data_IF_490687028880
#
_entry.id   IF_490687028880
#
_cell.length_a   1.000
_cell.length_b   1.000
_cell.length_c   1.000
_cell.angle_alpha   90.00
_cell.angle_beta   90.00
_cell.angle_gamma   90.00
#
_symmetry.space_group_name_H-M   'P 1'
#
loop_
_entity.id
_entity.type
_entity.pdbx_description
1 polymer ?
#
# COMPACT_ATOMS: atom_id res chain seq x y z
N UNK A 1 20.58 -22.61 6.74
CA UNK A 1 19.61 -21.60 5.95
C UNK A 1 19.22 -20.97 7.17
N UNK A 2 18.72 -19.68 7.14
CA UNK A 2 18.64 -18.45 8.29
C UNK A 2 16.91 -18.50 8.22
N UNK A 3 16.25 -19.61 9.48
CA UNK A 3 15.11 -20.27 9.41
C UNK A 3 14.08 -18.42 9.66
N UNK A 4 14.29 -17.95 9.58
CA UNK A 4 13.60 -16.15 10.09
C UNK A 4 13.88 -14.77 8.98
N UNK A 5 14.20 -15.22 7.48
CA UNK A 5 14.50 -14.02 7.05
C UNK A 5 12.92 -14.18 6.39
N UNK A 6 12.83 -12.74 7.08
CA UNK A 6 11.75 -11.75 7.02
C UNK A 6 11.48 -11.53 5.06
N UNK A 7 10.80 -11.41 4.58
CA UNK A 7 10.26 -10.65 3.25
C UNK A 7 9.17 -9.96 3.35
N UNK A 8 8.96 -9.03 2.44
CA UNK A 8 7.41 -8.56 1.91
C UNK A 8 7.55 -7.73 0.50
N UNK A 9 6.47 -7.90 -0.48
CA UNK A 9 6.63 -7.74 -1.37
C UNK A 9 4.98 -7.58 -1.62
N UNK A 10 4.74 -7.20 -3.11
CA UNK A 10 3.06 -7.05 -3.57
C UNK A 10 2.65 -7.98 -3.90
N UNK A 11 1.29 -8.23 -3.68
CA UNK A 11 0.69 -9.36 -3.92
C UNK A 11 -0.29 -8.71 -5.30
N UNK A 12 -0.87 -8.18 -4.91
CA UNK A 12 -2.02 -7.19 -6.05
C UNK A 12 -2.29 -6.03 -5.69
N UNK A 13 -3.13 -5.35 -7.30
CA UNK A 13 -3.83 -4.08 -6.59
C UNK A 13 -5.24 -4.36 -7.37
N UNK A 14 -6.30 -4.30 -6.47
CA UNK A 14 -7.36 -3.84 -6.89
C UNK A 14 -8.52 -3.18 -5.98
N UNK A 15 -9.32 -2.52 -5.95
CA UNK A 15 -10.63 -1.99 -5.68
C UNK A 15 -10.08 -1.19 -4.48
N UNK A 16 -9.10 -0.04 -5.33
CA UNK A 16 -8.48 1.32 -4.51
C UNK A 16 -7.72 0.83 -3.19
N UNK A 17 -7.17 -0.55 -3.49
CA UNK A 17 -6.51 -1.06 -2.61
C UNK A 17 -5.07 -1.71 -2.92
N UNK A 18 -3.74 -1.59 -1.94
CA UNK A 18 -2.79 -2.32 -2.30
C UNK A 18 -2.40 -3.49 -1.53
N UNK A 19 -2.68 -4.99 -2.41
CA UNK A 19 -2.46 -6.22 -1.25
C UNK A 19 -1.02 -6.19 -1.25
N UNK A 20 -0.45 -5.99 0.47
CA UNK A 20 0.89 -6.21 0.52
C UNK A 20 0.90 -7.85 0.93
N UNK A 21 1.95 -8.41 0.61
CA UNK A 21 2.25 -9.42 1.23
C UNK A 21 3.43 -9.84 2.09
N UNK A 22 3.26 -10.25 3.09
CA UNK A 22 4.62 -9.94 3.99
C UNK A 22 4.31 -11.86 5.05
N UNK A 23 6.01 -11.81 5.70
CA UNK A 23 5.94 -13.15 5.58
C UNK A 23 7.67 -14.10 6.27
N UNK A 24 7.64 -15.36 6.63
CA UNK A 24 8.94 -15.56 6.98
C UNK A 24 8.60 -16.65 6.15
N UNK A 25 10.06 -17.90 6.50
CA UNK A 25 9.92 -18.89 5.74
C UNK A 25 8.63 -20.08 6.53
N UNK A 26 8.27 -19.50 7.11
CA UNK A 26 7.17 -20.43 7.94
C UNK A 26 5.52 -19.94 7.45
N UNK A 27 5.70 -18.98 7.80
CA UNK A 27 4.02 -18.07 7.36
C UNK A 27 4.03 -16.77 6.73
N UNK A 28 2.99 -16.75 6.13
CA UNK A 28 2.51 -15.73 4.99
C UNK A 28 1.41 -15.09 5.20
N UNK A 29 1.62 -13.76 5.24
CA UNK A 29 0.22 -13.03 5.41
C UNK A 29 0.33 -12.11 4.10
N UNK A 30 -1.30 -11.46 4.01
CA UNK A 30 -1.85 -10.35 3.07
C UNK A 30 -2.62 -9.25 4.42
N UNK A 31 -2.01 -8.04 4.08
CA UNK A 31 -2.75 -7.00 3.95
C UNK A 31 -2.88 -6.25 3.60
N UNK A 32 -3.87 -5.06 3.29
CA UNK A 32 -4.91 -4.28 2.58
C UNK A 32 -4.57 -3.30 2.91
N UNK A 33 -3.89 -2.35 2.26
CA UNK A 33 -3.62 -0.71 2.34
C UNK A 33 -4.56 -0.20 1.64
N UNK A 34 -5.64 0.47 1.84
CA UNK A 34 -6.42 1.66 1.01
C UNK A 34 -5.54 2.92 0.65
N UNK A 35 -5.92 3.34 -0.36
CA UNK A 35 -5.43 4.40 -1.13
C UNK A 35 -5.45 5.95 -0.34
N UNK A 36 -7.08 6.06 0.56
CA UNK A 36 -7.02 6.70 1.48
C UNK A 36 -6.36 6.89 2.85
N UNK A 37 -6.72 5.94 3.74
CA UNK A 37 -6.32 6.12 5.06
C UNK A 37 -5.10 4.88 5.36
N UNK A 38 -4.67 4.77 4.68
CA UNK A 38 -3.16 3.92 5.02
C UNK A 38 -2.29 4.63 3.77
N UNK A 39 -1.52 5.64 4.39
CA UNK A 39 -0.45 6.19 3.48
C UNK A 39 0.56 5.22 3.51
N UNK A 40 0.32 3.99 3.47
CA UNK A 40 1.47 3.30 3.63
C UNK A 40 3.12 3.49 2.41
N UNK A 41 2.64 3.63 1.25
CA UNK A 41 3.85 3.45 0.72
C UNK A 41 4.54 4.89 0.82
N UNK A 42 4.13 6.03 1.01
CA UNK A 42 4.55 7.12 1.95
C UNK A 42 5.15 7.37 2.62
N UNK A 43 4.81 6.13 3.41
CA UNK A 43 5.82 5.69 4.87
C UNK A 43 6.93 4.65 4.62
N UNK A 44 6.55 3.86 3.79
CA UNK A 44 7.60 3.05 2.97
C UNK A 44 8.77 3.62 2.32
N UNK A 45 8.32 4.72 2.16
CA UNK A 45 9.44 5.75 0.79
C UNK A 45 10.27 6.75 2.25
N UNK A 46 9.31 6.60 3.14
CA UNK A 46 9.98 7.62 4.29
C UNK A 46 11.29 6.99 4.95
N UNK A 47 10.90 5.18 5.54
CA UNK A 47 11.57 4.27 5.90
C UNK A 47 12.68 4.13 5.32
N UNK A 48 12.70 3.63 3.70
CA UNK A 48 13.38 3.34 2.87
C UNK A 48 14.29 4.46 3.32
N UNK A 49 14.14 5.74 2.98
CA UNK A 49 15.15 7.04 3.17
C UNK A 49 16.04 7.22 4.64
N UNK A 50 14.87 7.20 5.34
CA UNK A 50 15.38 7.17 7.01
C UNK A 50 16.48 5.63 6.87
N UNK A 51 16.70 4.82 6.38
CA UNK A 51 17.53 3.19 6.50
C UNK A 51 18.63 3.94 6.18
N UNK A 52 18.54 4.28 4.73
CA UNK A 52 19.80 4.56 4.13
C UNK A 52 20.84 5.93 4.94
N UNK A 53 20.36 6.34 5.32
CA UNK A 53 20.92 7.89 6.56
C UNK A 53 21.17 7.11 7.93
N UNK A 54 20.58 5.42 8.31
CA UNK A 54 21.10 4.80 9.51
C UNK A 54 20.04 5.19 10.30
N UNK A 55 19.06 5.39 10.22
CA UNK A 55 18.12 6.08 11.27
C UNK A 55 16.38 5.61 11.39
N UNK A 56 16.51 5.22 12.78
CA UNK A 56 15.66 4.04 12.93
C UNK A 56 14.06 4.74 12.31
N UNK A 57 12.90 3.57 11.77
CA UNK A 57 11.69 4.59 11.45
C UNK A 57 10.78 3.59 12.32
N UNK A 58 9.38 4.15 12.04
CA UNK A 58 8.48 3.02 12.61
C UNK A 58 7.04 3.80 11.77
N UNK A 59 5.90 3.22 11.28
CA UNK A 59 5.07 3.86 11.24
C UNK A 59 3.70 2.47 11.28
N UNK A 60 2.42 2.96 11.37
CA UNK A 60 1.35 1.62 11.82
C UNK A 60 0.27 2.39 10.79
N UNK A 61 -0.43 1.14 10.04
CA UNK A 61 -1.73 1.72 9.36
C UNK A 61 -2.78 0.48 10.07
N UNK A 62 -3.99 0.95 9.50
CA UNK A 62 -5.45 0.46 10.86
C UNK A 62 -6.66 0.80 9.30
N UNK A 63 -7.03 -0.54 9.07
CA UNK A 63 -7.97 -0.28 7.34
C UNK A 63 -8.49 -1.50 7.93
N UNK A 64 -8.37 -2.73 7.80
CA UNK A 64 -9.32 -3.97 7.82
C UNK A 64 -8.25 -4.85 8.42
N UNK A 65 -8.41 -4.68 9.52
CA UNK A 65 -7.26 -4.84 11.30
C UNK A 65 -5.87 -3.89 11.24
N UNK A 66 -4.77 -4.33 11.69
CA UNK A 66 -3.88 -3.27 11.95
C UNK A 66 -2.22 -3.93 11.45
N UNK A 67 -1.25 -2.89 10.93
CA UNK A 67 -0.36 -3.40 10.64
C UNK A 67 0.99 -2.55 11.32
N UNK A 68 1.24 -2.79 11.63
CA UNK A 68 2.83 -2.03 12.06
C UNK A 68 4.11 -2.06 11.71
N UNK A 69 5.14 -1.78 11.35
CA UNK A 69 6.16 -1.98 10.89
C UNK A 69 7.44 -0.89 11.69
N UNK A 70 8.26 -1.47 12.15
CA UNK A 70 9.05 -1.00 12.79
C UNK A 70 10.93 -1.62 12.38
N UNK A 71 11.67 -0.21 11.74
CA UNK A 71 13.31 -0.70 11.07
C UNK A 71 14.00 -0.18 11.94
N UNK A 72 15.19 -1.08 12.58
CA UNK A 72 15.97 -0.78 13.57
C UNK A 72 17.43 -0.99 13.20
N UNK A 73 18.23 0.17 13.54
CA UNK A 73 19.73 -0.04 12.78
C UNK A 73 20.68 -0.49 14.05
N UNK A 74 21.28 -1.85 13.82
CA UNK A 74 22.17 -2.35 14.46
C UNK A 74 23.03 -2.14 14.66
N UNK A 75 23.22 -1.93 13.02
CA UNK A 75 25.17 -1.16 13.13
C UNK A 75 24.93 -1.13 11.72
N UNK A 76 26.17 -0.73 10.83
CA UNK A 76 26.57 -0.09 9.40
C UNK A 76 26.23 -1.14 8.84
N UNK A 77 26.12 -2.79 8.73
CA UNK A 77 25.77 -3.54 8.03
C UNK A 77 24.16 -4.07 8.07
N UNK A 78 23.86 -4.35 9.48
CA UNK A 78 22.56 -4.97 9.78
C UNK A 78 21.28 -4.06 10.29
N UNK A 79 20.24 -4.55 9.60
CA UNK A 79 18.66 -4.17 9.88
C UNK A 79 18.20 -4.56 10.71
N UNK A 80 17.15 -4.63 11.55
CA UNK A 80 16.39 -5.11 12.34
C UNK A 80 14.87 -4.83 11.76
N UNK A 81 14.12 -5.63 11.11
CA UNK A 81 12.54 -5.65 10.81
C UNK A 81 11.85 -6.05 11.66
N UNK A 82 11.14 -5.54 12.17
CA UNK A 82 9.53 -6.10 12.64
C UNK A 82 8.36 -5.99 11.99
N UNK A 83 7.33 -6.80 11.90
CA UNK A 83 5.89 -6.10 11.28
C UNK A 83 5.13 -6.76 12.50
N UNK A 84 4.38 -6.51 13.20
CA UNK A 84 3.23 -6.40 13.90
C UNK A 84 1.73 -6.43 12.87
N UNK A 85 1.19 -7.47 13.12
CA UNK A 85 -0.21 -7.75 12.60
C UNK A 85 -1.37 -8.29 13.35
N UNK A 86 -2.25 -7.94 13.22
CA UNK A 86 -3.30 -8.13 13.67
C UNK A 86 -5.03 -7.77 12.83
N UNK A 87 -5.68 -9.31 12.08
CA UNK A 87 -6.94 -8.88 11.50
C UNK A 87 -7.36 -10.34 11.81
N UNK A 88 -8.70 -10.42 11.96
CA UNK A 88 -9.56 -11.54 12.32
C UNK A 88 -9.21 -12.23 12.99
N UNK A 89 -9.01 -12.49 14.48
CA UNK A 89 -8.19 -12.80 15.61
C UNK A 89 -7.26 -14.00 15.12
N UNK A 90 -6.20 -13.20 14.20
CA UNK A 90 -5.19 -13.70 13.91
C UNK A 90 -4.04 -12.60 14.15
N UNK A 91 -2.80 -13.07 15.16
CA UNK A 91 -1.64 -12.00 15.72
C UNK A 91 -0.40 -12.91 15.45
N UNK A 92 0.14 -11.74 14.65
CA UNK A 92 1.71 -12.35 14.39
C UNK A 92 2.73 -11.46 14.59
N UNK A 93 3.53 -11.80 15.12
CA UNK A 93 4.67 -10.63 15.56
C UNK A 93 6.12 -11.15 14.74
N UNK A 94 6.20 -10.77 13.39
CA UNK A 94 7.79 -11.28 13.18
C UNK A 94 8.90 -10.29 13.01
N UNK A 95 10.09 -11.03 13.50
CA UNK A 95 10.83 -10.50 13.63
C UNK A 95 12.23 -10.84 12.99
N UNK A 96 12.84 -10.50 12.35
CA UNK A 96 14.00 -10.88 11.58
C UNK A 96 15.02 -9.60 11.31
N UNK A 97 16.21 -10.13 11.04
CA UNK A 97 17.45 -9.37 10.65
C UNK A 97 18.12 -9.53 9.58
N UNK A 98 18.25 -8.38 8.77
CA UNK A 98 19.11 -8.51 7.46
C UNK A 98 20.42 -7.87 7.34
N UNK A 99 21.13 -8.10 5.90
CA UNK A 99 22.07 -7.06 5.73
C UNK A 99 21.39 -5.68 4.85
N UNK A 100 21.74 -4.61 4.93
CA UNK A 100 21.51 -3.48 5.10
C UNK A 100 21.30 -3.55 3.35
N UNK A 101 21.70 -3.60 2.66
CA UNK A 101 21.76 -3.86 1.03
C UNK A 101 20.39 -5.13 0.99
N UNK A 102 20.76 -6.54 1.40
CA UNK A 102 19.34 -6.91 1.54
C UNK A 102 17.82 -6.36 1.58
N UNK A 103 17.59 -5.72 3.17
CA UNK A 103 17.03 -4.64 3.57
C UNK A 103 16.37 -3.66 2.43
N UNK A 104 17.22 -2.84 1.93
CA UNK A 104 17.19 -2.04 1.26
C UNK A 104 16.42 -2.03 -0.35
N UNK A 105 17.15 -3.30 -0.86
CA UNK A 105 16.91 -3.98 -2.30
C UNK A 105 15.23 -4.37 -2.40
N UNK A 106 14.93 -5.11 -0.92
CA UNK A 106 13.12 -5.39 -0.64
C UNK A 106 12.38 -4.24 -0.41
N UNK A 107 13.13 -3.00 0.07
CA UNK A 107 12.17 -2.03 -0.29
C UNK A 107 11.94 -2.03 -2.05
N UNK A 108 13.25 -1.35 -2.68
CA UNK A 108 13.39 -1.37 -3.90
C UNK A 108 12.22 -2.19 -4.69
N UNK A 109 12.34 -3.76 -4.63
CA UNK A 109 11.94 -3.95 -5.44
C UNK A 109 10.23 -4.01 -5.24
N UNK A 110 9.49 -3.89 -4.07
CA UNK A 110 8.29 -3.72 -3.85
C UNK A 110 7.91 -2.53 -4.75
N UNK A 111 8.67 -1.45 -4.39
CA UNK A 111 8.53 -0.33 -5.13
C UNK A 111 8.15 -0.27 -6.62
N UNK A 112 9.32 -0.90 -7.52
CA UNK A 112 9.50 -1.26 -9.05
C UNK A 112 8.08 -2.54 -9.00
N UNK A 113 7.67 -3.33 -8.28
CA UNK A 113 6.45 -3.98 -8.67
C UNK A 113 5.55 -3.32 -8.80
N UNK A 114 5.32 -2.40 -7.59
CA UNK A 114 3.71 -1.27 -7.91
C UNK A 114 3.82 -0.42 -9.14
N UNK A 115 4.90 -0.21 -9.59
CA UNK A 115 5.49 0.88 -10.81
C UNK A 115 5.13 0.04 -11.97
N UNK A 116 5.56 -1.01 -12.20
CA UNK A 116 5.53 -2.05 -13.24
C UNK A 116 4.33 -3.19 -13.24
N UNK A 117 3.50 -2.76 -12.03
CA UNK A 117 1.88 -3.53 -12.11
C UNK A 117 1.14 -2.88 -13.04
N UNK A 118 0.46 -3.68 -13.84
CA UNK A 118 -0.58 -3.33 -15.35
C UNK A 118 -1.28 -2.60 -14.76
N UNK A 119 -2.06 -2.99 -13.61
CA UNK A 119 -3.32 -2.27 -12.91
C UNK A 119 -2.84 -0.91 -12.23
N UNK A 120 -1.51 -0.37 -12.20
CA UNK A 120 -1.46 0.87 -11.62
C UNK A 120 -1.29 1.79 -12.82
N UNK A 121 -2.02 2.66 -12.91
CA UNK A 121 -2.54 3.63 -11.60
C UNK A 121 -3.95 3.51 -11.11
N UNK A 122 -4.90 2.83 -12.43
CA UNK A 122 -6.51 2.70 -12.25
C UNK A 122 -6.56 1.76 -11.02
N UNK A 123 -6.03 1.12 -10.60
CA UNK A 123 -6.62 0.67 -9.23
C UNK A 123 -6.07 0.81 -8.02
N UNK A 124 -4.98 1.70 -8.24
CA UNK A 124 -3.98 2.32 -7.22
C UNK A 124 -2.98 3.18 -7.63
N UNK A 125 -2.67 4.17 -7.34
CA UNK A 125 -3.68 5.65 -6.13
C UNK A 125 -4.42 6.10 -6.75
N UNK A 126 -5.40 5.86 -7.95
CA UNK A 126 -5.73 6.33 -8.46
C UNK A 126 -7.57 6.14 -8.94
N UNK A 127 -7.53 5.02 -8.08
CA UNK A 127 -8.92 4.35 -8.11
C UNK A 127 -10.46 5.30 -8.31
N UNK A 128 -9.69 6.24 -7.07
CA UNK A 128 -10.91 7.35 -6.96
C UNK A 128 -10.55 8.30 -7.68
N UNK A 129 -10.30 8.38 -8.42
CA UNK A 129 -10.03 9.76 -9.63
C UNK A 129 -10.11 9.12 -11.04
N UNK A 130 -10.95 7.85 -11.07
CA UNK A 130 -11.11 7.34 -12.07
C UNK A 130 -12.97 7.81 -12.86
N UNK A 131 -13.17 8.16 -13.69
CA UNK A 131 -13.98 8.87 -14.44
C UNK A 131 -15.33 7.98 -13.80
N UNK A 132 -16.02 8.48 -13.22
CA UNK A 132 -17.34 7.89 -12.74
C UNK A 132 -18.25 7.41 -13.56
N UNK A 133 -18.79 8.45 -14.36
CA UNK A 133 -19.10 7.84 -15.59
C UNK A 133 -19.00 6.82 -16.60
N UNK A 134 -17.64 6.69 -17.10
CA UNK A 134 -17.29 5.53 -17.28
C UNK A 134 -17.03 4.20 -16.82
N UNK A 135 -16.76 4.15 -15.46
CA UNK A 135 -16.56 3.64 -14.32
C UNK A 135 -17.86 2.63 -14.11
N UNK A 136 -18.78 3.08 -13.83
CA UNK A 136 -20.16 2.99 -12.98
C UNK A 136 -20.97 2.04 -14.28
N UNK A 137 -20.54 2.76 -15.96
CA UNK A 137 -21.21 1.76 -17.01
C UNK A 137 -20.28 0.67 -17.35
N UNK A 138 -18.95 0.71 -17.30
CA UNK A 138 -18.15 -0.46 -17.28
C UNK A 138 -17.91 -1.56 -16.26
N UNK A 139 -18.33 -1.10 -15.01
CA UNK A 139 -18.67 -2.24 -13.89
C UNK A 139 -20.05 -2.75 -14.08
N UNK A 140 -20.66 -2.41 -14.85
CA UNK A 140 -21.98 -2.74 -15.36
C UNK A 140 -22.05 -3.83 -15.94
N UNK A 141 -21.38 -4.11 -16.61
CA UNK A 141 -20.53 -4.84 -17.78
C UNK A 141 -19.66 -5.91 -17.37
N UNK A 142 -18.82 -5.72 -16.54
CA UNK A 142 -17.77 -6.45 -15.42
C UNK A 142 -18.80 -7.75 -14.44
N UNK A 143 -19.59 -7.10 -14.24
CA UNK A 143 -20.94 -8.22 -13.73
C UNK A 143 -21.77 -8.94 -14.37
N UNK A 144 -21.85 -8.45 -15.93
CA UNK A 144 -22.59 -8.98 -16.74
C UNK A 144 -21.64 -9.84 -16.86
N UNK A 145 -20.27 -9.70 -17.05
CA UNK A 145 -19.07 -10.71 -17.82
C UNK A 145 -19.27 -12.19 -16.90
N UNK A 146 -19.21 -11.81 -15.71
CA UNK A 146 -18.94 -12.61 -14.35
C UNK A 146 -20.20 -13.24 -14.30
N UNK A 147 -21.30 -13.03 -14.06
CA UNK A 147 -22.60 -13.99 -14.30
C UNK A 147 -22.45 -14.54 -15.13
N UNK A 148 -22.10 -13.89 -16.20
CA UNK A 148 -22.35 -14.82 -17.66
C UNK A 148 -21.23 -16.61 -17.45
N UNK A 149 -20.34 -15.63 -17.64
CA UNK A 149 -19.06 -16.75 -16.82
C UNK A 149 -19.28 -17.79 -15.66
N UNK A 150 -20.07 -17.14 -14.74
CA UNK A 150 -20.51 -18.39 -13.64
C UNK A 150 -21.58 -18.88 -14.11
N UNK A 151 -22.30 -18.68 -14.29
CA UNK A 151 -23.62 -19.28 -15.10
C UNK A 151 -23.12 -20.58 -16.20
N UNK A 152 -21.80 -19.81 -16.77
CA UNK A 152 -21.35 -20.70 -18.47
C UNK A 152 -20.67 -22.20 -17.63
N UNK A 153 -20.54 -21.86 -16.19
CA UNK A 153 -19.40 -22.44 -15.40
C UNK A 153 -18.06 -22.62 -15.60
N UNK A 154 -17.72 -21.59 -16.06
CA UNK A 154 -15.82 -20.79 -16.57
C UNK A 154 -15.56 -20.94 -15.49
N UNK A 155 -15.77 -19.99 -14.32
CA UNK A 155 -15.47 -20.48 -13.17
C UNK A 155 -16.37 -20.56 -12.13
N UNK A 156 -16.15 -20.71 -10.68
CA UNK A 156 -16.83 -20.61 -9.72
C UNK A 156 -17.01 -18.78 -9.33
N UNK A 157 -18.23 -19.26 -8.22
CA UNK A 157 -18.76 -17.64 -7.83
C UNK A 157 -17.56 -16.87 -7.20
N UNK A 158 -16.15 -16.75 -7.32
CA UNK A 158 -15.42 -16.57 -6.89
C UNK A 158 -14.78 -14.92 -6.97
N UNK A 159 -14.64 -14.11 -6.21
CA UNK A 159 -14.29 -12.65 -6.08
C UNK A 159 -12.66 -12.15 -6.74
N UNK A 160 -12.13 -12.77 -6.78
CA UNK A 160 -10.42 -13.07 -7.29
C UNK A 160 -10.70 -12.97 -8.68
N UNK A 161 -11.91 -13.64 -9.50
CA UNK A 161 -12.05 -13.46 -10.81
C UNK A 161 -12.79 -12.45 -11.30
N UNK A 162 -13.79 -11.85 -10.44
CA UNK A 162 -14.41 -10.73 -10.07
C UNK A 162 -13.45 -9.76 -10.77
N UNK A 163 -12.35 -9.09 -9.81
CA UNK A 163 -11.18 -8.50 -9.18
C UNK A 163 -10.62 -8.60 -10.13
N UNK A 164 -10.26 -9.73 -11.02
CA UNK A 164 -9.42 -9.59 -12.69
C UNK A 164 -10.39 -8.78 -13.95
N UNK A 165 -11.54 -9.46 -13.79
CA UNK A 165 -11.63 -8.66 -14.67
C UNK A 165 -12.45 -7.13 -14.66
N UNK A 166 -12.89 -6.51 -13.27
CA UNK A 166 -12.83 -5.22 -13.02
C UNK A 166 -11.33 -4.86 -13.14
N UNK A 167 -10.25 -4.67 -13.22
CA UNK A 167 -8.87 -4.71 -13.73
C UNK A 167 -8.63 -4.49 -14.41
N UNK A 168 -9.22 -5.30 -15.75
CA UNK A 168 -8.82 -5.03 -17.47
C UNK A 168 -10.11 -4.18 -17.56
N UNK A 169 -11.19 -4.15 -17.49
CA UNK A 169 -12.13 -3.21 -17.44
C UNK A 169 -11.58 -1.56 -17.08
N UNK A 170 -11.24 -1.56 -16.01
CA UNK A 170 -10.69 -0.10 -15.57
C UNK A 170 -9.22 0.62 -16.59
N UNK A 171 -8.62 -0.57 -16.60
CA UNK A 171 -6.99 -0.24 -17.47
C UNK A 171 -7.43 0.04 -18.37
N UNK A 172 -8.42 -0.69 -19.54
CA UNK A 172 -8.94 -0.51 -21.13
C UNK A 172 -9.94 0.33 -21.47
N UNK A 173 -10.52 0.81 -20.69
CA UNK A 173 -12.02 1.44 -20.92
C UNK A 173 -12.16 2.49 -19.89
N UNK A 174 -11.82 3.17 -19.13
CA UNK A 174 -11.93 3.88 -18.13
C UNK A 174 -10.81 4.76 -18.12
N UNK A 175 -11.06 5.94 -18.10
CA UNK A 175 -10.22 7.35 -18.04
C UNK A 175 -10.28 8.10 -16.88
N UNK A 176 -8.75 8.01 -16.45
CA UNK A 176 -8.53 9.10 -15.26
C UNK A 176 -8.85 10.25 -15.34
N UNK A 177 -9.39 10.54 -14.80
CA UNK A 177 -9.55 12.33 -14.63
C UNK A 177 -8.23 13.44 -14.29
N UNK A 178 -7.84 14.48 -15.07
CA UNK A 178 -6.99 15.74 -14.92
C UNK A 178 -6.65 15.48 -13.64
N UNK A 179 -7.23 15.71 -12.77
CA UNK A 179 -6.78 15.65 -11.10
C UNK A 179 -5.99 14.46 -10.66
N UNK A 180 -6.50 13.42 -11.34
CA UNK A 180 -6.07 12.16 -11.17
C UNK A 180 -4.77 11.69 -11.74
N UNK A 181 -4.49 12.66 -12.77
CA UNK A 181 -3.62 12.32 -13.61
C UNK A 181 -2.44 12.97 -13.22
N UNK A 182 -2.49 14.63 -12.33
CA UNK A 182 -1.56 15.27 -11.53
C UNK A 182 -0.87 14.21 -10.30
N UNK A 183 -1.99 13.74 -9.70
CA UNK A 183 -1.46 13.13 -8.78
C UNK A 183 -0.76 11.58 -9.12
N UNK A 184 -1.08 11.07 -9.98
CA UNK A 184 -0.41 9.95 -10.21
C UNK A 184 0.62 10.34 -10.42
N UNK A 185 1.26 11.06 -11.48
CA UNK A 185 2.53 11.58 -11.84
C UNK A 185 3.12 11.97 -10.42
N UNK A 186 2.71 12.80 -10.01
CA UNK A 186 3.97 12.99 -8.38
C UNK A 186 3.86 11.65 -7.71
N UNK A 187 2.90 10.81 -7.37
CA UNK A 187 3.25 9.32 -6.95
C UNK A 187 4.31 8.23 -7.82
N UNK A 188 4.50 8.38 -9.09
CA UNK A 188 5.13 7.77 -9.41
C UNK A 188 6.40 8.03 -9.79
N UNK A 189 6.56 9.61 -9.71
CA UNK A 189 7.65 10.28 -9.79
C UNK A 189 8.00 10.06 -7.99
N UNK A 190 7.42 9.89 -6.84
CA UNK A 190 7.85 9.00 -5.64
C UNK A 190 8.30 7.94 -5.54
N UNK A 191 7.70 6.72 -6.29
CA UNK A 191 8.02 5.53 -6.54
C UNK A 191 9.64 5.62 -7.30
N UNK A 192 9.60 6.52 -8.36
CA UNK A 192 11.00 6.32 -9.44
C UNK A 192 12.48 6.56 -8.45
N UNK A 193 11.48 8.02 -7.92
CA UNK A 193 13.27 8.64 -7.29
C UNK A 193 13.30 8.78 -5.58
N UNK A 194 12.34 7.63 -5.68
CA UNK A 194 12.08 7.29 -4.01
C UNK A 194 12.44 8.13 -2.81
N UNK A 195 11.97 9.41 -3.18
CA UNK A 195 11.87 10.70 -2.41
C UNK A 195 10.22 11.43 -2.25
N UNK A 196 9.86 11.56 -0.91
CA UNK A 196 8.36 12.23 -1.20
C UNK A 196 8.63 13.44 -1.45
N UNK A 197 7.47 13.61 -2.66
CA UNK A 197 7.25 15.17 -3.19
C UNK A 197 7.16 16.12 -1.19
N UNK A 198 7.16 17.50 -1.85
CA UNK A 198 7.07 18.25 -1.31
C UNK A 198 5.72 18.81 -0.61
N UNK A 199 5.64 18.63 0.60
CA UNK A 199 4.14 18.70 1.04
C UNK A 199 2.98 17.35 1.09
N UNK A 200 4.18 16.31 0.59
CA UNK A 200 3.54 15.29 1.18
C UNK A 200 3.50 14.60 2.69
N UNK A 201 4.42 15.11 2.87
CA UNK A 201 5.13 14.44 4.32
C UNK A 201 3.91 15.41 5.20
N UNK A 202 2.93 14.90 4.75
CA UNK A 202 1.40 15.24 5.86
C UNK A 202 0.29 14.99 5.18
N UNK A 203 0.30 13.66 5.63
CA UNK A 203 -1.39 13.27 6.16
C UNK A 203 -1.26 12.98 7.53
N UNK A 204 -0.35 12.09 7.96
CA UNK A 204 -0.20 11.72 9.79
C UNK A 204 0.06 13.50 10.29
N UNK A 205 0.39 14.13 9.96
CA UNK A 205 0.26 15.39 9.69
C UNK A 205 -0.81 16.52 9.88
N UNK A 206 -1.30 15.69 9.07
CA UNK A 206 -2.81 16.30 8.53
C UNK A 206 -3.87 15.82 9.64
N UNK A 207 -3.74 16.29 10.89
CA UNK A 207 -4.50 16.67 11.84
C UNK A 207 -4.50 17.76 12.11
N UNK A 208 -4.97 18.70 11.27
CA UNK A 208 -5.29 20.39 10.99
C UNK A 208 -6.23 20.37 12.39
N UNK A 209 -6.66 19.74 12.98
CA UNK A 209 -7.67 19.52 13.90
C UNK A 209 -7.01 19.58 15.53
N UNK A 210 -6.53 18.63 15.41
CA UNK A 210 -5.45 18.55 16.73
C UNK A 210 -4.80 19.37 16.73
N UNK A 211 -3.65 19.78 16.45
CA UNK A 211 -2.72 20.65 16.63
C UNK A 211 -3.37 22.36 16.78
N UNK A 212 -4.69 22.29 15.89
CA UNK A 212 -5.32 23.76 16.39
C UNK A 212 -6.22 23.19 17.49
N UNK A 213 -6.80 22.58 17.60
CA UNK A 213 -7.98 21.95 19.11
C UNK A 213 -6.51 22.11 20.48
N UNK A 214 -5.18 21.58 20.45
CA UNK A 214 -4.50 21.95 21.56
C UNK A 214 -4.07 23.23 21.70
N UNK A 215 -3.71 23.95 20.68
CA UNK A 215 -3.42 25.21 20.81
C UNK A 215 -4.68 25.66 21.07
N UNK A 216 -5.55 26.05 20.64
CA UNK A 216 -7.26 26.28 20.95
C UNK A 216 -7.15 26.02 22.46
N UNK A 217 -7.00 25.07 23.03
CA UNK A 217 -7.05 24.65 24.45
C UNK A 217 -6.03 25.24 25.60
N UNK A 218 -4.83 25.32 24.31
CA UNK A 218 -3.58 26.26 25.81
C UNK A 218 -3.94 27.39 26.04
N UNK A 219 -4.98 28.19 25.27
CA UNK A 219 -4.93 29.59 25.05
C UNK A 219 -6.39 29.71 25.87
N UNK A 220 -7.16 29.18 26.13
CA UNK A 220 -8.46 28.70 26.72
C UNK A 220 -8.43 28.41 27.84
N UNK A 221 -7.40 27.17 28.38
CA UNK A 221 -7.61 27.23 29.49
C UNK A 221 -6.50 27.75 30.55
N UNK A 222 -5.85 28.29 30.48
CA UNK A 222 -5.22 29.94 31.50
C UNK A 222 -6.51 30.30 32.40
#
# INVERSE_FOLDING_TARGET
>A
MDTNKIYFKLHSLCGATLHFEFGNNKESYIYCFDENLTDAVPNMVKMYNKLQNYEDYRFEASYDGKIAFSAKNLNKSLIQITISYSEGGIKADLCGKLFREECLTMFENLFDDILNNKDFPHQFPCFWDNNEEEYEKFSDVADKIFEELVAKKYCDNDLDIYDIIDNVMCRELVSITPEGIEYYQKYKRMLETRTLPEGWAKRSDLDPIGDSIVNYIKQHTK
#
